data_IF_471751716468
#
_entry.id   IF_471751716468
#
_cell.length_a   1.000
_cell.length_b   1.000
_cell.length_c   1.000
_cell.angle_alpha   90.00
_cell.angle_beta   90.00
_cell.angle_gamma   90.00
#
_symmetry.space_group_name_H-M   'P 1'
#
loop_
_entity.id
_entity.type
_entity.pdbx_description
1 polymer ?
#
# COMPACT_ATOMS: atom_id res chain seq x y z
N UNK A 1 22.17 16.63 -3.56
CA UNK A 1 22.20 16.68 -5.10
C UNK A 1 22.19 18.22 -5.40
N UNK A 2 23.20 18.68 -5.88
CA UNK A 2 23.20 20.49 -6.60
C UNK A 2 23.52 20.22 -7.88
N UNK A 3 22.61 21.06 -8.79
CA UNK A 3 22.62 21.30 -10.12
C UNK A 3 23.97 22.40 -10.14
N UNK A 4 25.23 22.13 -10.57
CA UNK A 4 26.11 22.72 -10.85
C UNK A 4 26.35 23.57 -12.33
N UNK A 5 25.85 23.11 -13.23
CA UNK A 5 25.51 23.28 -14.39
C UNK A 5 24.26 22.80 -15.56
N UNK A 6 24.52 23.51 -16.34
CA UNK A 6 23.22 22.75 -17.53
C UNK A 6 23.89 20.94 -17.63
N UNK A 7 22.87 20.03 -16.74
CA UNK A 7 22.48 18.58 -17.03
C UNK A 7 24.04 18.53 -16.22
N UNK A 8 24.68 19.01 -15.59
CA UNK A 8 25.50 18.72 -14.37
C UNK A 8 25.25 18.68 -13.04
N UNK A 9 24.90 17.61 -12.35
CA UNK A 9 24.93 17.44 -10.81
C UNK A 9 25.69 17.27 -9.98
N UNK A 10 25.80 17.87 -9.05
CA UNK A 10 27.31 16.97 -8.02
C UNK A 10 26.21 16.19 -6.71
N UNK A 11 26.67 15.23 -6.55
CA UNK A 11 26.15 14.47 -5.64
C UNK A 11 27.31 14.08 -4.63
N UNK A 12 27.13 14.10 -3.08
CA UNK A 12 28.70 13.46 -2.16
C UNK A 12 28.58 12.21 -2.07
N UNK A 13 28.12 11.27 -3.12
CA UNK A 13 27.85 9.58 -3.02
C UNK A 13 29.17 9.79 -3.25
N UNK A 14 29.92 7.93 -2.53
CA UNK A 14 30.98 7.68 -2.83
C UNK A 14 30.55 6.29 -3.20
N UNK A 15 30.61 5.40 -4.27
CA UNK A 15 30.46 4.44 -4.53
C UNK A 15 31.56 3.37 -5.44
N UNK A 16 32.07 2.88 -5.25
CA UNK A 16 33.09 2.45 -6.14
C UNK A 16 32.83 1.64 -7.75
N UNK A 17 31.69 1.37 -7.83
CA UNK A 17 30.44 0.53 -9.01
C UNK A 17 30.21 1.98 -9.65
N UNK A 18 30.27 3.09 -9.01
CA UNK A 18 29.63 4.59 -9.66
C UNK A 18 30.90 4.82 -10.94
N UNK A 19 30.98 4.39 -12.11
CA UNK A 19 32.18 4.87 -12.99
C UNK A 19 31.47 5.45 -14.20
N UNK A 20 32.23 6.11 -15.10
CA UNK A 20 31.44 6.61 -16.36
C UNK A 20 31.13 5.81 -17.23
N UNK A 21 29.77 6.40 -17.91
CA UNK A 21 28.90 5.64 -18.35
C UNK A 21 27.83 4.62 -17.55
N UNK A 22 27.46 4.78 -16.15
CA UNK A 22 26.87 4.13 -15.07
C UNK A 22 25.59 5.06 -15.25
N UNK A 23 24.50 4.37 -15.53
CA UNK A 23 22.99 4.52 -15.81
C UNK A 23 22.94 4.90 -14.46
N UNK A 24 22.04 6.32 -14.04
CA UNK A 24 21.56 6.28 -12.67
C UNK A 24 20.00 6.82 -12.98
N UNK A 25 19.25 6.31 -11.94
CA UNK A 25 18.34 6.47 -11.47
C UNK A 25 17.81 7.40 -10.56
N UNK A 26 16.69 8.43 -10.39
CA UNK A 26 16.81 9.49 -9.43
C UNK A 26 15.41 8.98 -9.38
N UNK A 27 15.07 8.56 -7.71
CA UNK A 27 13.60 8.31 -7.70
C UNK A 27 12.97 9.26 -6.31
N UNK A 28 12.21 9.85 -6.62
CA UNK A 28 11.56 10.70 -5.83
C UNK A 28 10.70 9.79 -4.47
N UNK A 29 11.02 10.48 -3.55
CA UNK A 29 9.93 9.94 -2.27
C UNK A 29 8.60 10.34 -2.37
N UNK A 30 7.57 11.48 -3.29
CA UNK A 30 6.42 11.44 -3.65
C UNK A 30 5.99 10.25 -4.55
N UNK A 31 4.64 9.96 -4.29
CA UNK A 31 4.09 8.78 -5.08
C UNK A 31 2.75 9.56 -5.42
N UNK A 32 2.80 10.56 -6.74
CA UNK A 32 1.61 11.76 -6.16
C UNK A 32 0.55 10.54 -7.21
N UNK A 33 0.79 10.11 -7.66
CA UNK A 33 -0.83 9.18 -8.73
C UNK A 33 -0.63 7.39 -8.91
N UNK A 34 -0.70 6.89 -8.65
CA UNK A 34 -0.71 5.23 -9.55
C UNK A 34 -1.09 5.28 -10.60
N UNK A 35 -0.99 4.48 -11.46
CA UNK A 35 -1.79 4.19 -12.80
C UNK A 35 -2.67 3.71 -12.88
N UNK A 36 -3.33 2.70 -11.98
CA UNK A 36 -4.95 2.38 -11.83
C UNK A 36 -4.83 2.58 -11.03
N UNK A 37 -6.00 2.80 -9.89
CA UNK A 37 -6.62 3.20 -8.63
C UNK A 37 -7.97 2.63 -8.45
N UNK A 38 -8.10 1.51 -7.69
CA UNK A 38 -9.21 0.55 -7.63
C UNK A 38 -9.75 0.99 -5.63
N UNK A 39 -10.39 1.43 -5.66
CA UNK A 39 -11.15 1.98 -4.00
C UNK A 39 -12.54 1.04 -4.20
N UNK A 40 -12.79 0.33 -3.10
CA UNK A 40 -14.21 -0.09 -2.54
C UNK A 40 -14.67 -0.96 -3.61
N UNK A 41 -14.29 -1.40 -5.10
CA UNK A 41 -14.21 -2.10 -6.26
C UNK A 41 -14.83 -3.47 -5.20
N UNK A 42 -15.74 -4.45 -6.12
CA UNK A 42 -15.57 -6.05 -5.81
C UNK A 42 -16.41 -6.41 -6.86
N UNK A 43 -15.18 -7.42 -6.97
CA UNK A 43 -15.12 -8.74 -8.24
C UNK A 43 -14.02 -7.84 -9.34
N UNK A 44 -13.39 -7.11 -9.18
CA UNK A 44 -12.67 -6.11 -9.93
C UNK A 44 -12.17 -7.19 -11.14
N UNK A 45 -12.15 -6.97 -12.21
CA UNK A 45 -10.95 -7.86 -13.38
C UNK A 45 -10.56 -6.91 -13.88
N UNK A 46 -9.63 -6.83 -14.01
CA UNK A 46 -8.08 -6.09 -15.21
C UNK A 46 -8.06 -7.48 -15.91
N UNK A 47 -8.26 -7.67 -17.38
CA UNK A 47 -7.69 -8.40 -18.07
C UNK A 47 -6.65 -7.85 -19.32
N UNK A 48 -5.61 -8.54 -19.36
CA UNK A 48 -4.71 -7.92 -20.65
C UNK A 48 -4.74 -6.28 -20.62
N UNK A 49 -3.93 -6.07 -19.52
CA UNK A 49 -3.69 -4.82 -19.04
C UNK A 49 -2.38 -4.22 -19.06
N UNK A 50 -2.03 -3.32 -19.27
CA UNK A 50 -0.15 -2.98 -19.20
C UNK A 50 -0.06 -1.79 -18.88
N UNK A 51 0.25 -1.68 -17.79
CA UNK A 51 0.89 -0.51 -17.22
C UNK A 51 2.75 -0.11 -17.63
N UNK A 52 3.00 0.68 -18.15
CA UNK A 52 4.66 0.90 -19.27
C UNK A 52 5.11 1.81 -17.87
N UNK A 53 4.57 2.85 -17.33
CA UNK A 53 4.80 3.96 -16.20
C UNK A 53 3.75 4.82 -15.42
N UNK A 54 4.58 4.52 -14.31
CA UNK A 54 3.69 5.51 -12.88
C UNK A 54 4.64 6.07 -12.36
N UNK A 55 4.35 7.65 -11.89
CA UNK A 55 4.44 8.23 -10.59
C UNK A 55 4.90 7.64 -9.04
N UNK A 56 3.88 6.53 -9.12
CA UNK A 56 3.39 5.65 -7.94
C UNK A 56 3.58 4.51 -8.23
N UNK A 57 2.18 3.64 -7.71
CA UNK A 57 2.29 2.13 -7.93
C UNK A 57 1.68 1.77 -9.39
N UNK A 58 1.62 1.22 -10.04
CA UNK A 58 1.55 0.54 -11.00
C UNK A 58 -0.27 0.08 -10.90
N UNK A 59 -0.64 0.08 -10.07
CA UNK A 59 -1.83 -0.41 -9.73
C UNK A 59 -2.18 -0.69 -8.08
N UNK A 60 -2.73 0.03 -7.48
CA UNK A 60 -3.02 0.74 -6.35
C UNK A 60 -4.61 0.23 -6.15
N UNK A 61 -4.98 -1.00 -5.00
CA UNK A 61 -6.61 -0.73 -4.86
C UNK A 61 -6.38 -0.95 -2.82
N UNK A 62 -7.60 -0.60 -2.58
CA UNK A 62 -7.62 0.07 -1.21
C UNK A 62 -9.05 -0.38 -0.85
N UNK A 63 -8.98 -1.06 0.06
CA UNK A 63 -10.13 -1.66 1.11
C UNK A 63 -11.40 -2.74 -0.43
N UNK A 64 -11.01 -2.96 -1.80
CA UNK A 64 -11.57 -4.12 -2.07
C UNK A 64 -12.08 -5.18 -1.91
N UNK A 65 -12.80 -6.16 -2.50
CA UNK A 65 -13.18 -7.24 -2.32
C UNK A 65 -13.41 -8.01 -3.05
N UNK A 66 -12.72 -9.02 -3.75
CA UNK A 66 -12.26 -9.75 -5.24
C UNK A 66 -11.62 -8.67 -6.12
N UNK A 67 -10.15 -9.29 -6.36
CA UNK A 67 -9.35 -8.32 -7.59
C UNK A 67 -9.39 -9.92 -8.27
N UNK A 68 -9.23 -10.06 -9.38
CA UNK A 68 -8.85 -11.31 -10.03
C UNK A 68 -7.50 -9.95 -11.59
N UNK A 69 -6.29 -9.91 -11.60
CA UNK A 69 -5.61 -9.60 -12.53
C UNK A 69 -5.18 -11.16 -13.56
N UNK A 70 -5.48 -10.67 -14.63
CA UNK A 70 -5.24 -11.60 -15.71
C UNK A 70 -4.74 -11.44 -16.98
N UNK A 71 -2.99 -11.08 -17.39
CA UNK A 71 -2.63 -10.90 -18.24
C UNK A 71 -2.16 -9.67 -17.96
N UNK A 72 -2.74 -9.46 -16.51
CA UNK A 72 -1.75 -7.90 -16.11
C UNK A 72 -0.48 -8.02 -16.30
N UNK A 73 -0.03 -6.85 -15.87
CA UNK A 73 1.37 -6.57 -16.36
C UNK A 73 2.32 -5.11 -15.94
N UNK A 74 3.11 -4.72 -15.75
CA UNK A 74 3.75 -3.46 -15.50
C UNK A 74 5.24 -4.00 -16.04
N UNK A 75 5.28 -3.28 -17.50
CA UNK A 75 6.27 -3.82 -17.85
C UNK A 75 6.96 -2.35 -18.76
N UNK A 76 8.37 -2.36 -19.26
CA UNK A 76 8.25 -1.39 -20.17
C UNK A 76 7.89 -1.73 -21.55
N UNK A 77 8.05 -1.00 -23.03
CA UNK A 77 7.03 -0.96 -24.22
C UNK A 77 8.23 -2.05 -24.81
N UNK A 78 9.12 -2.66 -24.42
CA UNK A 78 10.39 -3.31 -24.96
C UNK A 78 11.49 -2.59 -24.98
N UNK A 79 12.37 -3.10 -25.76
CA UNK A 79 14.09 -3.12 -25.74
C UNK A 79 14.02 -1.07 -26.06
N UNK A 80 13.40 -0.93 -27.31
CA UNK A 80 13.39 0.62 -27.58
C UNK A 80 12.51 1.39 -26.08
N UNK A 81 12.48 1.36 -25.34
CA UNK A 81 11.95 1.75 -24.03
C UNK A 81 12.74 3.00 -23.94
N UNK A 82 13.04 3.83 -23.77
CA UNK A 82 14.16 5.05 -23.47
C UNK A 82 13.89 4.74 -21.74
N UNK A 83 12.85 4.31 -21.13
CA UNK A 83 13.25 4.63 -19.86
C UNK A 83 13.84 3.19 -19.46
N UNK A 84 14.51 3.05 -18.13
CA UNK A 84 15.21 2.22 -17.33
C UNK A 84 14.15 1.71 -16.00
N UNK A 85 13.18 1.95 -15.97
CA UNK A 85 12.20 1.63 -14.71
C UNK A 85 10.48 1.79 -15.62
N UNK A 86 9.56 1.04 -14.62
CA UNK A 86 8.24 1.33 -14.95
C UNK A 86 7.56 2.19 -13.52
N UNK A 87 7.61 1.88 -12.84
CA UNK A 87 6.37 2.54 -11.45
C UNK A 87 8.20 2.84 -10.22
N UNK A 88 7.61 4.13 -10.06
CA UNK A 88 8.43 4.37 -8.89
C UNK A 88 8.02 3.70 -7.36
N UNK A 89 7.30 3.33 -7.26
CA UNK A 89 6.70 2.60 -6.17
C UNK A 89 6.32 0.92 -6.61
N UNK A 90 5.64 -0.08 -5.91
CA UNK A 90 5.20 -1.35 -6.10
C UNK A 90 4.34 -1.46 -8.01
N UNK A 91 4.98 -2.38 -8.16
CA UNK A 91 3.74 -2.79 -9.64
C UNK A 91 2.64 -3.05 -9.05
N UNK A 92 2.31 -3.38 -8.15
CA UNK A 92 0.59 -3.73 -7.46
C UNK A 92 0.32 -4.19 -6.10
N UNK A 93 -0.17 -3.22 -5.49
CA UNK A 93 -0.16 -3.13 -4.23
C UNK A 93 -1.26 -2.50 -3.82
N UNK A 94 -2.14 -3.99 -2.18
CA UNK A 94 -3.15 -4.29 -2.20
C UNK A 94 -2.99 -3.90 -0.80
N UNK A 95 -3.73 -3.02 -0.31
CA UNK A 95 -3.87 -2.38 0.95
C UNK A 95 -5.68 -2.43 1.82
N UNK A 96 -5.72 -3.39 2.49
CA UNK A 96 -6.75 -3.71 3.77
C UNK A 96 -7.79 -4.61 2.65
N UNK A 97 -7.62 -5.02 1.15
CA UNK A 97 -8.39 -5.81 0.78
C UNK A 97 -9.27 -7.20 1.15
N UNK A 98 -10.12 -7.37 1.03
CA UNK A 98 -10.91 -8.26 1.43
C UNK A 98 -10.39 -9.45 -0.01
N UNK A 99 -11.32 -10.97 0.78
CA UNK A 99 -11.96 -11.90 -0.55
C UNK A 99 -10.50 -11.96 -1.01
N UNK A 100 -10.27 -12.79 -2.23
CA UNK A 100 -9.78 -13.67 -3.08
C UNK A 100 -8.99 -12.38 -3.80
N UNK A 101 -7.57 -12.28 -3.93
CA UNK A 101 -6.50 -11.65 -4.82
C UNK A 101 -5.96 -12.86 -5.87
N UNK A 102 -6.19 -12.27 -7.36
CA UNK A 102 -5.84 -13.43 -8.43
C UNK A 102 -4.62 -12.92 -8.77
N UNK A 103 -3.31 -12.90 -9.15
CA UNK A 103 -2.88 -12.47 -10.38
C UNK A 103 -2.14 -14.08 -11.12
N UNK A 104 -2.43 -13.98 -12.47
CA UNK A 104 -2.15 -15.01 -13.42
C UNK A 104 -1.70 -14.41 -14.77
N UNK A 105 -0.85 -15.15 -15.42
CA UNK A 105 -0.32 -14.71 -16.40
C UNK A 105 0.15 -13.50 -16.53
N UNK A 106 0.54 -13.09 -15.53
CA UNK A 106 0.66 -11.46 -15.38
C UNK A 106 2.63 -11.18 -15.56
N UNK A 107 3.40 -9.80 -16.24
CA UNK A 107 4.39 -9.50 -15.87
C UNK A 107 4.96 -8.30 -15.13
N UNK A 108 5.59 -8.28 -14.28
CA UNK A 108 6.09 -7.37 -13.03
C UNK A 108 7.17 -6.92 -13.32
N UNK A 109 8.16 -5.82 -13.89
CA UNK A 109 9.29 -5.94 -14.46
C UNK A 109 9.34 -4.08 -14.10
N UNK A 110 11.20 -4.15 -14.01
CA UNK A 110 11.57 -2.64 -13.78
C UNK A 110 10.62 -1.64 -12.34
N UNK A 111 10.07 -2.19 -11.90
CA UNK A 111 9.77 -0.97 -10.34
C UNK A 111 10.24 -1.52 -9.56
N UNK A 112 10.49 0.52 -8.68
CA UNK A 112 11.33 0.67 -7.73
C UNK A 112 11.12 -0.07 -6.18
N UNK A 113 9.95 -0.63 -6.66
CA UNK A 113 9.85 -1.54 -5.04
C UNK A 113 9.14 -2.52 -5.11
N UNK A 114 7.94 -3.57 -4.86
CA UNK A 114 7.64 -4.51 -4.81
C UNK A 114 7.20 -5.01 -5.99
N UNK A 115 6.86 -5.91 -6.60
CA UNK A 115 6.03 -6.64 -7.34
C UNK A 115 4.73 -7.16 -6.92
N UNK A 116 4.78 -7.48 -6.03
CA UNK A 116 3.29 -7.59 -5.47
C UNK A 116 3.44 -7.49 -3.96
N UNK A 117 2.70 -6.29 -3.28
CA UNK A 117 2.40 -6.08 -2.16
C UNK A 117 1.26 -6.09 -1.67
N UNK A 118 0.79 -7.35 -0.79
CA UNK A 118 -0.48 -7.22 -0.46
C UNK A 118 -0.58 -7.13 1.27
N UNK A 119 -1.28 -6.21 2.12
CA UNK A 119 -0.98 -6.15 3.47
C UNK A 119 -2.25 -5.54 3.81
N UNK A 120 -2.88 -5.82 5.20
CA UNK A 120 -3.92 -5.14 5.92
C UNK A 120 -3.39 -3.78 6.56
N UNK A 121 -3.48 -3.36 7.59
CA UNK A 121 -3.72 -2.16 8.34
C UNK A 121 -4.06 -2.59 9.53
N UNK A 122 -3.36 -2.72 10.97
CA UNK A 122 -3.50 -2.85 12.33
C UNK A 122 -3.83 -1.47 12.87
N UNK A 123 -4.59 -1.99 13.94
CA UNK A 123 -5.09 -0.75 14.97
C UNK A 123 -4.09 -1.73 16.07
N UNK A 124 -3.78 -0.51 17.16
CA UNK A 124 -2.83 -0.86 17.76
C UNK A 124 -3.72 -0.06 19.52
N UNK A 125 -4.26 -1.43 19.68
CA UNK A 125 -5.26 -0.79 21.43
C UNK A 125 -4.71 0.06 22.27
N UNK A 126 -5.10 1.37 21.96
CA UNK A 126 -4.64 2.34 22.95
C UNK A 126 -5.47 2.49 24.69
N UNK A 127 -6.36 2.45 24.77
CA UNK A 127 -6.83 2.40 25.87
C UNK A 127 -8.39 0.97 25.73
N UNK A 128 -8.23 0.99 27.18
CA UNK A 128 -9.98 0.33 27.45
C UNK A 128 -10.85 0.99 28.19
N UNK A 129 -11.81 0.72 27.81
CA UNK A 129 -13.54 1.46 28.65
C UNK A 129 -13.82 1.18 29.46
N UNK A 130 -14.15 -0.78 28.93
CA UNK A 130 -14.69 -1.74 29.56
C UNK A 130 -14.05 -2.69 29.33
N UNK A 131 -14.89 -3.81 29.77
CA UNK A 131 -14.74 -5.27 29.11
C UNK A 131 -15.26 -5.86 28.19
N UNK A 132 -15.86 -4.91 27.16
CA UNK A 132 -16.00 -4.47 26.11
C UNK A 132 -15.86 -3.65 24.71
N UNK A 133 -15.43 -2.56 25.52
CA UNK A 133 -15.03 -1.58 24.59
C UNK A 133 -13.78 -1.19 25.03
N UNK A 134 -12.74 -0.82 23.71
CA UNK A 134 -11.86 -0.34 23.65
C UNK A 134 -11.64 0.44 22.74
N UNK A 135 -10.44 1.82 22.69
CA UNK A 135 -10.08 2.15 21.78
C UNK A 135 -8.70 2.02 21.33
N UNK A 136 -8.49 2.37 19.94
CA UNK A 136 -7.12 1.49 19.37
C UNK A 136 -6.95 2.64 18.09
N UNK A 137 -6.24 3.00 17.48
CA UNK A 137 -5.52 3.77 16.97
C UNK A 137 -4.72 2.97 15.58
N UNK A 138 -4.64 3.44 14.32
CA UNK A 138 -3.52 3.64 13.38
C UNK A 138 -2.34 3.93 13.86
N UNK A 139 -1.45 3.03 13.73
CA UNK A 139 0.25 3.42 13.88
C UNK A 139 1.13 3.90 12.99
N UNK A 140 0.54 4.12 11.52
CA UNK A 140 1.14 5.09 10.07
C UNK A 140 0.09 5.32 9.36
N UNK A 141 0.58 7.16 8.87
CA UNK A 141 0.19 8.11 8.28
C UNK A 141 -0.77 7.20 7.52
N UNK A 142 -0.11 6.95 6.64
CA UNK A 142 -0.84 6.14 5.63
C UNK A 142 -2.24 5.86 5.41
N UNK A 143 -2.26 5.06 6.40
CA UNK A 143 -3.90 4.28 6.93
C UNK A 143 -4.60 5.25 7.64
N UNK A 144 -4.10 6.47 7.87
CA UNK A 144 -5.54 7.56 8.49
C UNK A 144 -6.32 7.74 7.35
N UNK A 145 -7.64 7.51 7.81
CA UNK A 145 -9.04 7.78 7.38
C UNK A 145 -9.56 6.79 6.16
N UNK A 146 -8.79 5.31 6.23
CA UNK A 146 -9.77 4.15 6.14
C UNK A 146 -10.53 3.73 6.93
N UNK A 147 -11.11 3.17 6.35
CA UNK A 147 -12.57 2.25 6.96
C UNK A 147 -11.94 0.83 7.47
N UNK A 148 -11.70 0.66 8.96
CA UNK A 148 -10.68 -0.72 9.48
C UNK A 148 -11.55 -1.39 9.43
N UNK A 149 -12.82 -1.51 9.69
CA UNK A 149 -13.82 -2.50 10.15
C UNK A 149 -15.39 -2.12 9.99
N UNK A 150 -16.19 -2.97 9.78
CA UNK A 150 -17.64 -3.05 10.30
C UNK A 150 -18.61 -3.68 11.68
N UNK A 151 -20.10 -3.43 11.97
CA UNK A 151 -20.69 -4.60 13.07
C UNK A 151 -20.80 -5.77 12.06
N UNK A 152 -20.45 -6.59 13.03
CA UNK A 152 -20.30 -7.61 12.31
C UNK A 152 -18.77 -8.49 11.67
N UNK A 153 -17.95 -7.73 11.84
CA UNK A 153 -16.88 -8.35 11.08
C UNK A 153 -16.00 -9.27 12.70
N UNK A 154 -15.26 -9.92 11.96
CA UNK A 154 -14.18 -10.79 13.23
C UNK A 154 -13.05 -9.98 13.59
N UNK A 155 -12.86 -9.55 14.69
CA UNK A 155 -11.36 -9.25 14.75
C UNK A 155 -10.87 -10.55 15.86
N UNK A 156 -9.44 -10.28 15.24
CA UNK A 156 -8.54 -11.25 16.02
C UNK A 156 -7.89 -10.43 16.99
N UNK A 157 -6.87 -10.50 18.13
CA UNK A 157 -6.21 -9.72 18.71
C UNK A 157 -4.57 -10.52 18.62
N UNK A 158 -3.43 -9.69 18.80
CA UNK A 158 -2.49 -9.83 18.32
C UNK A 158 -1.36 -9.68 19.32
N UNK A 159 -0.95 -10.26 20.56
CA UNK A 159 0.19 -9.87 21.57
C UNK A 159 1.41 -9.16 20.41
N UNK A 160 1.74 -7.88 20.74
CA UNK A 160 2.37 -7.17 20.10
C UNK A 160 4.18 -7.30 20.08
N UNK A 161 4.35 -7.89 21.08
CA UNK A 161 5.76 -8.14 21.60
C UNK A 161 6.20 -9.36 21.24
N UNK A 162 5.41 -10.65 21.53
CA UNK A 162 5.78 -11.88 20.96
C UNK A 162 4.80 -11.76 19.45
N UNK A 163 4.31 -11.45 18.74
CA UNK A 163 3.33 -11.62 17.56
C UNK A 163 2.41 -12.61 17.60
N UNK A 164 1.80 -13.40 18.91
CA UNK A 164 1.45 -14.62 18.90
C UNK A 164 -0.42 -13.48 18.94
N UNK A 165 -1.07 -14.39 18.25
CA UNK A 165 -2.52 -14.45 18.19
C UNK A 165 -2.98 -14.64 19.63
N UNK A 166 -3.97 -13.86 20.12
CA UNK A 166 -4.71 -14.11 21.57
C UNK A 166 -5.68 -15.46 21.36
N UNK A 167 -5.72 -16.29 21.80
CA UNK A 167 -7.38 -17.13 21.90
C UNK A 167 -8.47 -16.26 21.99
N UNK A 168 -9.69 -16.66 21.48
CA UNK A 168 -11.15 -16.28 20.86
C UNK A 168 -11.06 -15.33 20.38
N UNK A 169 -12.28 -15.34 19.75
CA UNK A 169 -13.39 -14.63 18.73
C UNK A 169 -13.83 -13.41 19.27
N UNK A 170 -13.62 -12.32 18.40
CA UNK A 170 -14.40 -11.25 18.85
C UNK A 170 -14.86 -10.68 17.57
N UNK A 171 -16.53 -9.88 17.74
CA UNK A 171 -16.93 -9.64 16.87
C UNK A 171 -17.83 -8.02 17.07
N UNK A 172 -17.47 -7.43 16.14
CA UNK A 172 -17.34 -5.80 16.14
C UNK A 172 -19.12 -5.52 16.38
N UNK A 173 -19.57 -5.07 17.39
CA UNK A 173 -21.07 -4.69 17.29
C UNK A 173 -21.19 -3.13 16.86
N UNK A 174 -19.94 -2.66 17.55
CA UNK A 174 -20.10 -1.03 16.72
C UNK A 174 -18.14 -0.38 16.78
N UNK A 175 -18.61 0.62 15.61
CA UNK A 175 -17.18 1.04 15.39
C UNK A 175 -17.15 2.22 15.48
N UNK A 176 -16.25 3.03 15.73
CA UNK A 176 -17.01 4.76 15.63
C UNK A 176 -15.80 5.59 15.97
N UNK A 177 -15.13 6.15 15.01
CA UNK A 177 -14.17 7.98 14.86
C UNK A 177 -13.96 8.45 16.43
N UNK A 178 -13.15 8.41 16.95
CA UNK A 178 -13.11 9.49 18.35
C UNK A 178 -12.83 10.50 18.12
N UNK A 179 -11.66 10.58 17.41
CA UNK A 179 -10.94 12.11 17.35
C UNK A 179 -11.70 12.67 16.11
N UNK A 180 -11.58 14.37 16.36
CA UNK A 180 -11.69 14.94 14.83
C UNK A 180 -10.69 14.65 13.72
N UNK A 181 -11.35 14.93 12.66
CA UNK A 181 -10.30 14.46 11.13
C UNK A 181 -9.10 14.94 11.31
N UNK A 182 -8.35 14.71 11.24
CA UNK A 182 -6.88 15.17 11.39
C UNK A 182 -6.71 15.81 9.89
N UNK A 183 -5.80 16.64 9.06
CA UNK A 183 -5.39 16.80 7.70
C UNK A 183 -5.24 15.24 6.74
N UNK A 184 -4.92 13.99 7.47
CA UNK A 184 -4.94 12.68 7.11
C UNK A 184 -6.08 12.08 6.97
N UNK A 185 -7.39 12.05 8.02
CA UNK A 185 -8.43 11.51 8.55
C UNK A 185 -8.27 10.96 9.29
N UNK A 186 -9.12 10.38 9.82
CA UNK A 186 -9.79 9.64 11.33
C UNK A 186 -8.26 8.95 11.91
N UNK A 187 -7.95 8.97 13.11
CA UNK A 187 -6.64 7.92 13.23
C UNK A 187 -7.53 6.85 14.76
N UNK A 188 -8.09 7.42 15.13
CA UNK A 188 -8.52 6.64 16.36
C UNK A 188 -10.02 6.44 16.03
N UNK A 189 -10.05 5.12 16.88
CA UNK A 189 -11.76 4.00 16.89
C UNK A 189 -11.88 4.00 18.33
N UNK A 190 -13.06 4.16 18.63
CA UNK A 190 -13.85 3.17 19.71
C UNK A 190 -14.47 2.32 19.11
N UNK A 191 -13.88 1.11 19.97
CA UNK A 191 -14.57 -0.30 18.95
C UNK A 191 -15.21 -1.11 20.61
N UNK A 192 -16.63 -1.45 20.22
CA UNK A 192 -17.29 -2.20 20.76
C UNK A 192 -17.47 -3.67 20.36
N UNK A 193 -17.22 -4.57 20.99
CA UNK A 193 -17.22 -6.70 21.00
C UNK A 193 -18.97 -6.58 21.74
N UNK A 194 -19.05 -7.78 21.26
CA UNK A 194 -20.04 -8.88 21.63
C UNK A 194 -19.78 -9.02 23.09
#
# INVERSE_FOLDING_TARGET
VTEVAPRTILAPWRNEALVEGTVVVFRGYGRPAPGIFLYRDTDALLENVTVHYAEGMGLLAQVCDGITLDGFSVALRGEEDPRYFTTQADATHFSGCKGRIVSRAGLYEGMMDDAINVHGTYLKVSGRENDHTLTADYMHGQSYGFVWGHAGDEVQFIASRRMEIMEGTNIITSIEAVDAPVDKGVKRFRITFE
#
